data_IF_484012388408
#
_entry.id   IF_484012388408
#
_cell.length_a   1.000
_cell.length_b   1.000
_cell.length_c   1.000
_cell.angle_alpha   90.00
_cell.angle_beta   90.00
_cell.angle_gamma   90.00
#
_symmetry.space_group_name_H-M   'P 1'
#
loop_
_entity.id
_entity.type
_entity.pdbx_description
1 polymer ?
#
# COMPACT_ATOMS: atom_id res chain seq x y z
N UNK A 1 50.88 -34.10 10.26
CA UNK A 1 50.06 -33.81 8.80
C UNK A 1 49.89 -32.65 9.17
N UNK A 2 50.78 -31.55 8.58
CA UNK A 2 50.52 -29.83 8.44
C UNK A 2 49.38 -29.54 7.63
N UNK A 3 48.43 -29.05 8.48
CA UNK A 3 46.95 -28.87 7.78
C UNK A 3 47.59 -27.31 6.93
N UNK A 4 47.14 -27.36 5.63
CA UNK A 4 47.53 -26.38 4.78
C UNK A 4 45.92 -25.79 4.12
N UNK A 5 45.18 -25.87 5.07
CA UNK A 5 43.69 -25.28 4.83
C UNK A 5 43.48 -24.01 4.66
N UNK A 6 44.59 -23.39 5.73
CA UNK A 6 44.36 -21.96 5.56
C UNK A 6 45.48 -21.19 3.99
N UNK A 7 46.30 -22.05 3.44
CA UNK A 7 46.89 -21.42 2.09
C UNK A 7 45.37 -21.12 0.99
N UNK A 8 44.72 -22.36 1.30
CA UNK A 8 43.41 -22.43 0.07
C UNK A 8 42.29 -21.25 0.56
N UNK A 9 42.41 -20.80 1.50
CA UNK A 9 41.38 -19.88 2.29
C UNK A 9 42.06 -18.64 1.78
N UNK A 10 43.12 -18.44 2.26
CA UNK A 10 43.77 -16.82 2.10
C UNK A 10 44.19 -17.15 0.16
N UNK A 11 44.19 -17.70 -0.86
CA UNK A 11 44.63 -17.73 -2.23
C UNK A 11 43.15 -17.69 -2.55
N UNK A 12 41.99 -17.55 -2.02
CA UNK A 12 40.58 -17.46 -2.10
C UNK A 12 40.08 -16.10 -2.22
N UNK A 13 40.61 -15.90 -0.66
CA UNK A 13 40.64 -13.88 -0.56
C UNK A 13 41.18 -13.15 -1.58
N UNK A 14 42.58 -13.50 -1.54
CA UNK A 14 43.73 -12.69 -2.73
C UNK A 14 42.98 -13.05 -3.95
N UNK A 15 42.18 -13.42 -4.98
CA UNK A 15 41.90 -14.17 -5.99
C UNK A 15 40.40 -12.89 -5.98
N UNK A 16 39.91 -12.94 -4.76
CA UNK A 16 38.88 -12.03 -5.06
C UNK A 16 39.16 -10.80 -4.92
N UNK A 17 39.96 -10.69 -3.86
CA UNK A 17 40.42 -9.06 -4.00
C UNK A 17 40.96 -8.57 -5.40
N UNK A 18 41.88 -9.01 -5.67
CA UNK A 18 42.54 -8.72 -7.60
C UNK A 18 41.48 -8.67 -8.50
N UNK A 19 40.41 -9.13 -7.76
CA UNK A 19 38.77 -9.21 -9.62
C UNK A 19 38.00 -7.60 -9.09
N UNK A 20 37.76 -8.01 -7.35
CA UNK A 20 36.65 -7.44 -6.84
C UNK A 20 36.98 -5.59 -6.59
N UNK A 21 38.69 -5.81 -6.26
CA UNK A 21 38.73 -4.20 -5.73
C UNK A 21 39.09 -3.24 -6.96
N UNK A 22 39.40 -4.08 -7.97
CA UNK A 22 39.56 -2.78 -9.15
C UNK A 22 38.14 -2.55 -9.84
N UNK A 23 36.85 -3.68 -9.59
CA UNK A 23 35.60 -2.66 -10.29
C UNK A 23 34.89 -2.23 -8.82
N UNK A 24 35.32 -2.30 -8.14
CA UNK A 24 35.09 -1.75 -7.04
C UNK A 24 35.07 0.07 -7.32
N UNK A 25 36.58 -0.15 -7.33
CA UNK A 25 37.48 1.68 -7.65
C UNK A 25 37.03 2.43 -8.37
N UNK A 26 36.93 1.48 -9.81
CA UNK A 26 36.07 2.02 -11.11
C UNK A 26 34.92 2.05 -11.03
N UNK A 27 34.00 1.45 -10.46
CA UNK A 27 32.21 1.77 -10.10
C UNK A 27 32.32 3.39 -9.60
N UNK A 28 33.45 3.29 -8.42
CA UNK A 28 33.05 4.87 -7.27
C UNK A 28 33.81 5.67 -8.32
N UNK A 29 35.61 5.46 -9.07
CA UNK A 29 35.80 6.56 -9.93
C UNK A 29 35.08 7.26 -10.62
N UNK A 30 33.54 5.96 -11.55
CA UNK A 30 33.12 6.48 -12.13
C UNK A 30 31.76 6.78 -12.63
N UNK A 31 31.56 7.39 -11.04
CA UNK A 31 30.55 8.38 -10.97
C UNK A 31 28.93 7.23 -11.08
N UNK A 32 29.49 5.66 -11.03
CA UNK A 32 28.25 4.59 -10.77
C UNK A 32 27.89 4.69 -9.48
N UNK A 33 28.52 5.40 -8.39
CA UNK A 33 27.53 5.49 -7.17
C UNK A 33 26.74 6.43 -7.49
N UNK A 34 25.14 5.93 -7.29
CA UNK A 34 24.03 6.91 -7.38
C UNK A 34 23.99 7.88 -6.44
N UNK A 35 24.82 9.78 -6.74
CA UNK A 35 25.15 10.40 -5.70
C UNK A 35 23.41 10.74 -5.26
N UNK A 36 23.91 11.11 -3.81
CA UNK A 36 23.12 11.24 -3.11
C UNK A 36 22.39 12.94 -3.35
N UNK A 37 22.91 13.19 -4.07
CA UNK A 37 22.47 14.80 -4.32
C UNK A 37 21.19 15.04 -5.20
N UNK A 38 20.55 13.55 -5.13
CA UNK A 38 19.19 13.59 -5.64
C UNK A 38 17.80 14.14 -4.68
N UNK A 39 18.60 14.14 -3.55
CA UNK A 39 17.29 14.93 -2.51
C UNK A 39 17.15 16.47 -2.41
N UNK A 40 18.36 17.44 -3.05
CA UNK A 40 18.05 18.57 -2.75
C UNK A 40 18.00 19.50 -4.55
N UNK A 41 17.41 18.90 -5.10
CA UNK A 41 16.91 20.27 -6.21
C UNK A 41 15.09 19.87 -6.27
N UNK A 42 15.08 21.45 -5.91
CA UNK A 42 14.26 22.45 -6.61
C UNK A 42 12.51 21.93 -7.06
N UNK A 43 11.92 22.40 -5.65
CA UNK A 43 10.25 22.44 -6.42
C UNK A 43 10.57 23.37 -7.73
N UNK A 44 10.51 22.64 -9.02
CA UNK A 44 10.53 23.11 -10.44
C UNK A 44 8.70 22.14 -10.57
N UNK A 45 7.65 23.55 -10.58
CA UNK A 45 6.71 23.09 -11.39
C UNK A 45 6.86 23.08 -12.64
N UNK A 46 6.80 22.00 -12.91
CA UNK A 46 6.76 20.88 -14.29
C UNK A 46 5.49 19.96 -14.61
N UNK A 47 4.45 21.02 -14.53
CA UNK A 47 3.52 20.13 -15.60
C UNK A 47 3.99 19.17 -16.75
N UNK A 48 4.56 18.03 -16.45
CA UNK A 48 4.70 17.26 -17.78
C UNK A 48 3.61 15.92 -17.90
N UNK A 49 3.22 15.86 -18.55
CA UNK A 49 2.19 14.53 -19.22
C UNK A 49 3.14 14.14 -19.78
N UNK A 50 3.73 13.03 -18.79
CA UNK A 50 4.57 11.88 -18.67
C UNK A 50 4.07 10.88 -18.18
N UNK A 51 3.25 10.42 -17.51
CA UNK A 51 3.02 10.01 -16.30
C UNK A 51 3.20 8.18 -17.14
N UNK A 52 3.99 7.37 -16.84
CA UNK A 52 4.38 6.12 -16.63
C UNK A 52 3.20 5.03 -17.01
N UNK A 53 2.63 4.36 -17.27
CA UNK A 53 1.44 3.74 -17.23
C UNK A 53 1.68 2.55 -15.95
N UNK A 54 0.76 2.43 -15.14
CA UNK A 54 0.56 1.94 -13.98
C UNK A 54 0.95 0.61 -14.22
N UNK A 55 1.80 -0.33 -13.61
CA UNK A 55 1.97 -1.19 -13.78
C UNK A 55 0.95 -2.31 -13.07
N UNK A 56 1.04 -3.82 -13.76
CA UNK A 56 0.09 -4.83 -12.75
C UNK A 56 0.96 -5.34 -11.95
N UNK A 57 0.68 -6.01 -10.64
CA UNK A 57 0.85 -6.12 -9.94
C UNK A 57 1.43 -8.12 -10.67
N UNK A 58 2.48 -8.41 -10.44
CA UNK A 58 2.16 -10.03 -11.22
C UNK A 58 3.07 -10.57 -9.77
N UNK A 59 2.35 -12.32 -9.47
CA UNK A 59 2.83 -13.09 -8.84
C UNK A 59 2.94 -14.45 -9.64
N UNK A 60 3.96 -14.77 -10.09
CA UNK A 60 4.63 -16.28 -10.52
C UNK A 60 4.10 -15.67 -12.30
N UNK A 61 4.37 -14.68 -12.69
CA UNK A 61 4.42 -13.99 -14.20
C UNK A 61 2.62 -13.96 -14.14
N UNK A 62 1.66 -14.05 -13.35
CA UNK A 62 0.21 -14.09 -14.13
C UNK A 62 -0.45 -12.41 -13.30
N UNK A 63 -0.87 -11.82 -14.19
CA UNK A 63 -1.43 -10.53 -13.31
C UNK A 63 -2.61 -10.61 -11.79
N UNK A 64 -2.34 -9.94 -10.58
CA UNK A 64 -2.49 -10.26 -9.21
C UNK A 64 -4.47 -9.87 -9.67
N UNK A 65 -5.32 -10.15 -10.09
CA UNK A 65 -6.88 -9.80 -9.75
C UNK A 65 -6.77 -9.53 -8.21
N UNK A 66 -7.67 -8.72 -7.85
CA UNK A 66 -8.84 -8.53 -6.54
C UNK A 66 -8.82 -9.80 -5.87
N UNK A 67 -8.65 -10.27 -4.55
CA UNK A 67 -9.67 -11.15 -4.31
C UNK A 67 -11.12 -10.78 -4.09
N UNK A 68 -11.85 -12.22 -4.60
CA UNK A 68 -13.13 -12.30 -4.06
C UNK A 68 -13.70 -12.15 -3.07
N UNK A 69 -15.07 -11.44 -2.59
CA UNK A 69 -15.20 -11.21 -1.26
C UNK A 69 -16.70 -11.38 -1.20
N UNK A 70 -17.48 -12.14 -0.38
CA UNK A 70 -19.06 -11.27 0.05
C UNK A 70 -19.53 -10.78 1.59
N UNK A 71 -19.16 -9.42 1.97
CA UNK A 71 -19.28 -9.25 3.31
C UNK A 71 -20.41 -8.22 3.52
N UNK A 72 -20.87 -7.66 5.01
CA UNK A 72 -21.74 -7.01 5.06
C UNK A 72 -21.39 -5.43 5.13
N UNK A 73 -21.96 -4.71 4.67
CA UNK A 73 -21.67 -3.28 4.45
C UNK A 73 -22.61 -2.71 5.80
N UNK A 74 -22.49 -1.31 6.11
CA UNK A 74 -23.30 -0.41 7.06
C UNK A 74 -24.28 -0.21 6.88
N UNK A 75 -25.22 -0.78 6.18
CA UNK A 75 -26.63 -0.54 5.91
C UNK A 75 -27.02 -2.19 6.32
N UNK A 76 -26.41 -3.08 6.29
CA UNK A 76 -26.76 -4.00 6.43
C UNK A 76 -26.75 -5.11 4.72
N UNK A 77 -26.64 -4.10 3.80
CA UNK A 77 -26.64 -5.10 2.64
C UNK A 77 -25.39 -6.07 2.47
N UNK A 78 -25.52 -7.23 1.65
CA UNK A 78 -24.53 -7.59 1.68
C UNK A 78 -23.71 -6.93 0.19
N UNK A 79 -22.65 -7.28 0.13
CA UNK A 79 -21.65 -6.36 -1.10
C UNK A 79 -20.30 -7.50 -1.72
N UNK A 80 -20.30 -7.75 -2.43
CA UNK A 80 -19.52 -8.87 -3.02
C UNK A 80 -18.31 -8.39 -3.80
N UNK A 81 -17.57 -8.53 -4.41
CA UNK A 81 -16.41 -7.73 -5.15
C UNK A 81 -17.31 -7.39 -6.50
N UNK A 82 -17.88 -7.84 -6.75
CA UNK A 82 -19.00 -7.44 -8.20
C UNK A 82 -19.69 -6.46 -8.11
N UNK A 83 -19.65 -5.91 -6.74
CA UNK A 83 -20.53 -4.27 -6.45
C UNK A 83 -18.99 -3.35 -7.20
N UNK A 84 -17.71 -3.97 -7.24
CA UNK A 84 -17.19 -2.85 -7.68
C UNK A 84 -16.68 -2.92 -9.25
N UNK A 85 -17.14 -4.04 -9.76
CA UNK A 85 -16.55 -4.49 -11.21
C UNK A 85 -17.55 -2.78 -12.34
N UNK A 86 -16.31 -2.87 -13.06
CA UNK A 86 -16.24 -1.46 -13.76
C UNK A 86 -15.38 0.05 -13.06
N UNK A 87 -15.23 -0.32 -11.65
CA UNK A 87 -14.88 0.73 -10.63
C UNK A 87 -13.34 0.56 -10.54
N UNK A 88 -12.49 1.76 -10.50
CA UNK A 88 -11.48 1.75 -9.54
C UNK A 88 -11.39 2.18 -8.50
N UNK A 89 -11.11 1.40 -7.78
CA UNK A 89 -11.63 0.91 -6.02
C UNK A 89 -10.33 0.86 -5.10
N UNK A 90 -10.19 1.28 -4.07
CA UNK A 90 -9.03 0.80 -2.90
C UNK A 90 -9.64 0.23 -1.67
N UNK A 91 -9.21 -0.51 -1.38
CA UNK A 91 -8.94 -1.83 -0.36
C UNK A 91 -8.34 -1.24 0.59
N UNK A 92 -8.98 -1.25 1.70
CA UNK A 92 -8.00 -1.12 3.44
C UNK A 92 -8.53 -2.19 4.25
N UNK A 93 -7.52 -2.50 5.25
CA UNK A 93 -7.69 -3.03 6.56
C UNK A 93 -8.26 -2.07 8.03
N UNK A 94 -8.95 -2.13 8.31
CA UNK A 94 -9.01 -1.14 9.98
C UNK A 94 -9.81 -1.75 10.85
N UNK A 95 -10.21 -1.32 12.37
CA UNK A 95 -11.03 -1.34 12.79
C UNK A 95 -11.58 -0.20 13.32
N UNK A 96 -12.90 0.09 14.10
CA UNK A 96 -13.65 1.37 14.72
C UNK A 96 -12.66 2.49 16.20
N UNK A 97 -12.15 0.80 16.48
CA UNK A 97 -11.45 1.34 18.02
C UNK A 97 -9.93 1.98 18.04
N UNK A 98 -9.31 1.11 16.48
CA UNK A 98 -8.10 1.83 16.52
C UNK A 98 -7.46 3.10 17.19
N UNK A 99 -6.62 3.51 17.84
CA UNK A 99 -6.24 4.29 18.43
C UNK A 99 -5.16 5.30 17.68
N UNK A 100 -4.64 4.81 17.17
CA UNK A 100 -3.61 5.11 16.58
C UNK A 100 -3.17 5.22 15.18
N UNK A 101 -3.10 4.70 14.04
CA UNK A 101 -2.95 4.74 12.73
C UNK A 101 -4.75 5.10 11.79
N UNK A 102 -6.06 4.35 12.27
CA UNK A 102 -6.70 4.23 11.20
C UNK A 102 -7.05 5.78 11.36
N UNK A 103 -7.59 6.50 12.30
CA UNK A 103 -7.75 8.09 12.48
C UNK A 103 -6.99 8.69 11.20
N UNK A 104 -5.52 8.22 10.72
CA UNK A 104 -5.15 9.06 9.99
C UNK A 104 -5.66 8.18 8.54
N UNK A 105 -5.39 7.21 8.39
CA UNK A 105 -5.84 6.54 7.26
C UNK A 105 -7.35 7.11 6.61
N UNK A 106 -8.15 6.94 7.67
CA UNK A 106 -9.94 7.95 7.60
C UNK A 106 -9.78 9.02 6.52
N UNK A 107 -8.74 10.14 7.72
CA UNK A 107 -8.33 11.55 7.17
C UNK A 107 -8.05 11.45 5.59
N UNK A 108 -7.12 10.78 5.28
CA UNK A 108 -6.44 10.86 4.15
C UNK A 108 -7.88 9.66 3.19
N UNK A 109 -8.79 9.09 3.33
CA UNK A 109 -9.38 8.42 2.60
C UNK A 109 -10.54 9.02 2.00
N UNK A 110 -10.98 10.23 3.54
CA UNK A 110 -11.87 11.44 3.37
C UNK A 110 -11.44 12.35 2.38
N UNK A 111 -10.25 12.89 2.66
CA UNK A 111 -9.85 13.67 1.46
C UNK A 111 -9.76 13.18 0.15
N UNK A 112 -9.52 11.96 -0.64
CA UNK A 112 -9.44 10.94 -1.58
C UNK A 112 -11.01 11.17 -2.16
N UNK A 113 -12.16 10.74 -1.26
CA UNK A 113 -13.77 10.62 -1.63
C UNK A 113 -14.12 11.85 -2.09
N UNK A 114 -13.79 13.12 -1.63
CA UNK A 114 -13.63 14.68 -1.63
C UNK A 114 -13.34 14.98 -3.09
N UNK A 115 -11.95 14.50 -3.49
CA UNK A 115 -11.52 15.07 -5.08
C UNK A 115 -12.20 13.78 -5.93
N UNK A 116 -12.80 12.68 -5.59
CA UNK A 116 -13.68 11.57 -6.48
C UNK A 116 -15.01 11.82 -5.99
N UNK A 117 -15.67 12.93 -5.53
CA UNK A 117 -17.15 13.12 -5.15
C UNK A 117 -18.31 12.99 -6.09
N UNK A 118 -18.01 13.03 -7.50
CA UNK A 118 -18.73 13.05 -8.23
C UNK A 118 -18.72 12.06 -9.22
N UNK A 119 -17.47 10.77 -9.30
CA UNK A 119 -17.36 9.80 -9.83
C UNK A 119 -18.08 8.76 -9.59
N UNK A 120 -18.58 8.15 -10.46
CA UNK A 120 -19.62 6.74 -9.96
C UNK A 120 -18.99 5.87 -10.43
N UNK A 121 -17.58 6.24 -10.95
CA UNK A 121 -16.54 4.72 -11.47
C UNK A 121 -15.88 4.50 -10.12
N UNK A 122 -15.45 5.32 -9.32
CA UNK A 122 -14.89 5.21 -8.16
C UNK A 122 -15.25 4.68 -7.06
N UNK A 123 -14.92 3.92 -5.96
CA UNK A 123 -15.31 3.17 -4.83
C UNK A 123 -14.27 2.91 -3.60
N UNK A 124 -14.57 2.65 -2.81
CA UNK A 124 -14.07 1.99 -1.35
C UNK A 124 -14.51 0.97 -0.53
N UNK A 125 -13.75 -0.15 -0.22
CA UNK A 125 -14.22 -0.92 0.39
C UNK A 125 -12.92 -0.71 1.29
N UNK A 126 -13.58 -0.45 3.00
CA UNK A 126 -12.95 -0.49 4.10
C UNK A 126 -13.35 -1.78 4.90
N UNK A 127 -12.77 -2.71 5.42
CA UNK A 127 -12.80 -3.68 5.55
C UNK A 127 -11.88 -4.22 7.20
N UNK A 128 -13.50 -4.38 7.91
CA UNK A 128 -12.81 -4.42 9.62
C UNK A 128 -12.43 -5.32 10.06
N UNK A 129 -11.27 -5.69 10.59
CA UNK A 129 -10.83 -6.72 11.25
C UNK A 129 -11.21 -6.85 12.39
N UNK A 130 -11.83 -6.54 13.51
CA UNK A 130 -12.72 -6.56 14.63
C UNK A 130 -14.30 -6.63 14.02
N UNK A 131 -14.34 -7.79 13.57
CA UNK A 131 -16.15 -7.99 13.04
C UNK A 131 -17.02 -8.08 14.38
N UNK A 132 -16.25 -8.39 15.50
CA UNK A 132 -17.13 -8.86 16.90
C UNK A 132 -17.38 -7.47 17.54
N UNK A 133 -16.63 -6.33 17.56
CA UNK A 133 -16.96 -4.93 17.66
C UNK A 133 -17.65 -4.23 16.54
N UNK A 134 -17.04 -4.01 15.62
CA UNK A 134 -17.78 -3.75 14.37
C UNK A 134 -18.74 -4.24 13.60
N UNK A 135 -20.11 -4.41 14.65
CA UNK A 135 -21.26 -4.15 13.39
C UNK A 135 -21.73 -3.44 12.53
N UNK A 136 -22.76 -3.83 11.59
CA UNK A 136 -23.60 -2.48 10.66
C UNK A 136 -23.89 -1.49 11.11
N UNK A 137 -24.05 -1.35 12.49
CA UNK A 137 -24.99 -0.46 13.01
C UNK A 137 -23.52 0.75 13.62
N UNK A 138 -22.95 -0.29 13.94
CA UNK A 138 -21.12 0.51 14.60
C UNK A 138 -20.52 1.05 13.64
N UNK A 139 -20.38 0.43 12.24
CA UNK A 139 -20.09 0.88 11.44
C UNK A 139 -20.83 2.17 10.48
N UNK A 140 -21.97 2.11 10.39
CA UNK A 140 -22.84 2.70 10.47
C UNK A 140 -22.43 4.84 11.12
N UNK A 141 -22.41 4.06 12.58
CA UNK A 141 -21.94 5.38 13.12
C UNK A 141 -20.91 5.71 13.11
N UNK A 142 -20.20 5.07 12.81
CA UNK A 142 -18.27 5.34 12.26
C UNK A 142 -18.13 6.36 11.43
N UNK A 143 -19.32 5.79 10.02
CA UNK A 143 -19.40 6.89 8.59
C UNK A 143 -19.64 7.99 9.20
N UNK A 144 -20.61 8.53 10.10
CA UNK A 144 -21.76 9.80 10.30
C UNK A 144 -20.62 10.17 10.82
N UNK A 145 -19.85 10.12 11.94
CA UNK A 145 -18.96 10.08 12.58
C UNK A 145 -17.60 10.97 12.15
N UNK A 146 -17.49 10.38 10.84
CA UNK A 146 -16.15 10.57 10.14
C UNK A 146 -16.23 11.28 8.62
N UNK A 147 -17.59 11.74 8.34
CA UNK A 147 -17.56 11.89 7.50
C UNK A 147 -17.70 11.27 5.99
N UNK A 148 -17.83 9.96 6.17
CA UNK A 148 -18.05 8.74 4.80
C UNK A 148 -19.36 9.14 4.48
N UNK A 149 -19.39 9.95 2.95
CA UNK A 149 -20.67 9.59 2.26
C UNK A 149 -20.68 9.47 1.00
N UNK A 150 -19.33 9.18 0.03
CA UNK A 150 -19.22 8.75 -1.16
C UNK A 150 -20.23 7.30 -1.13
N UNK A 151 -20.75 7.35 -2.67
CA UNK A 151 -22.00 6.38 -2.01
C UNK A 151 -21.73 4.67 -2.63
N UNK A 152 -20.28 4.81 -3.60
CA UNK A 152 -19.45 3.27 -3.49
C UNK A 152 -18.34 3.52 -2.36
N UNK A 153 -18.30 4.05 -1.29
CA UNK A 153 -17.55 3.88 -0.30
C UNK A 153 -18.78 2.80 1.07
N UNK A 154 -17.82 1.44 0.88
CA UNK A 154 -18.94 0.59 2.45
C UNK A 154 -17.46 0.29 3.47
N UNK A 155 -18.14 0.11 4.31
CA UNK A 155 -17.64 0.10 5.75
C UNK A 155 -18.09 -1.38 5.40
N UNK A 156 -17.25 -2.31 5.37
CA UNK A 156 -17.52 -4.18 5.60
C UNK A 156 -17.04 -4.87 6.68
N UNK A 157 -18.29 -5.90 6.93
CA UNK A 157 -17.56 -6.44 8.46
C UNK A 157 -18.59 -7.92 7.63
N UNK A 158 -18.22 -8.59 8.54
CA UNK A 158 -18.41 -10.41 8.64
C UNK A 158 -17.49 -11.43 9.01
N UNK A 159 -17.59 -12.44 8.48
CA UNK A 159 -16.61 -13.84 9.10
C UNK A 159 -15.45 -13.26 9.37
N UNK A 160 -14.91 -13.52 10.82
CA UNK A 160 -14.18 -13.03 11.01
C UNK A 160 -12.51 -13.87 10.41
N UNK A 161 -13.08 -15.06 10.08
CA UNK A 161 -11.71 -15.92 9.57
C UNK A 161 -11.96 -15.92 8.14
N UNK A 162 -12.79 -15.21 7.58
CA UNK A 162 -12.60 -14.86 5.98
C UNK A 162 -12.12 -13.73 6.00
N UNK A 163 -12.62 -12.62 6.81
CA UNK A 163 -11.47 -11.53 6.80
C UNK A 163 -9.85 -11.62 7.10
N UNK A 164 -9.90 -12.37 8.06
CA UNK A 164 -8.22 -12.56 8.21
C UNK A 164 -7.63 -13.46 7.13
N UNK A 165 -8.25 -14.50 6.50
CA UNK A 165 -8.17 -15.37 5.27
C UNK A 165 -7.98 -13.96 3.91
N UNK A 166 -8.79 -13.41 3.50
CA UNK A 166 -8.71 -12.31 2.66
C UNK A 166 -7.56 -11.46 2.89
N UNK A 167 -7.46 -10.44 4.07
CA UNK A 167 -6.50 -9.87 4.47
C UNK A 167 -4.89 -10.40 4.51
N UNK A 168 -4.52 -11.28 5.08
CA UNK A 168 -3.43 -11.91 4.99
C UNK A 168 -3.05 -12.62 4.24
N UNK A 169 -3.45 -13.83 3.88
CA UNK A 169 -3.40 -14.76 2.45
C UNK A 169 -3.68 -14.16 1.04
N UNK A 170 -4.70 -13.58 1.02
CA UNK A 170 -5.34 -13.30 -0.29
C UNK A 170 -4.58 -11.68 -0.59
N UNK A 171 -4.54 -11.20 0.15
CA UNK A 171 -3.89 -9.17 -0.25
C UNK A 171 -2.81 -9.35 -0.10
N UNK A 172 -2.49 -10.32 1.04
CA UNK A 172 -0.91 -10.52 1.59
C UNK A 172 -0.44 -8.96 2.65
N UNK A 173 -2.24 -8.34 3.24
CA UNK A 173 -2.17 -7.40 4.67
C UNK A 173 -1.70 -8.19 5.79
N UNK A 174 -0.51 -7.97 6.83
CA UNK A 174 -1.14 -8.30 7.45
C UNK A 174 -1.97 -7.76 8.41
N UNK A 175 -2.72 -8.70 8.77
CA UNK A 175 -4.01 -8.14 10.13
C UNK A 175 -3.98 -9.36 10.78
N UNK A 176 -4.36 -8.73 12.39
CA UNK A 176 -4.35 -10.04 13.71
C UNK A 176 -4.97 -9.61 14.62
N UNK A 177 -5.30 -10.13 15.86
CA UNK A 177 -5.35 -9.70 17.72
C UNK A 177 -3.95 -10.30 17.83
N UNK A 178 -3.49 -8.84 18.47
CA UNK A 178 -2.26 -8.41 19.11
C UNK A 178 -2.64 -7.84 20.77
N UNK A 179 -2.23 -8.63 21.53
CA UNK A 179 -2.69 -7.79 23.19
C UNK A 179 -1.95 -7.02 22.86
N UNK A 180 -0.67 -6.90 22.68
CA UNK A 180 0.58 -5.86 23.24
C UNK A 180 0.08 -4.65 21.97
N UNK A 181 -0.43 -4.78 21.17
CA UNK A 181 -1.23 -3.59 20.16
C UNK A 181 -1.90 -2.45 20.81
N UNK A 182 -2.21 -1.83 20.67
CA UNK A 182 -3.29 -0.47 20.94
C UNK A 182 -4.60 -0.74 19.94
N UNK A 183 -5.53 -0.89 21.02
CA UNK A 183 -6.29 -1.52 20.66
C UNK A 183 -6.54 -3.10 20.32
N UNK A 184 -5.84 -3.45 20.90
CA UNK A 184 -5.69 -4.93 21.18
C UNK A 184 -5.67 -5.80 18.99
N UNK A 185 -5.19 -4.83 18.13
CA UNK A 185 -5.11 -5.29 16.72
C UNK A 185 -3.70 -5.08 16.48
N UNK A 186 -3.02 -5.77 15.59
CA UNK A 186 -1.87 -5.17 14.56
C UNK A 186 -2.44 -5.38 13.12
N UNK A 187 -2.14 -4.26 12.31
CA UNK A 187 -2.47 -4.40 11.00
C UNK A 187 -1.87 -3.20 10.17
N UNK A 188 -1.16 -3.18 9.20
CA UNK A 188 -0.43 -2.57 8.18
C UNK A 188 -1.47 -1.63 7.46
N UNK A 189 -0.94 -0.15 7.77
CA UNK A 189 -1.99 1.04 7.41
C UNK A 189 -1.34 1.40 5.61
N UNK A 190 -2.12 0.32 4.91
CA UNK A 190 -2.54 0.30 3.27
C UNK A 190 -3.28 0.40 2.84
N UNK A 191 -3.05 0.88 1.80
CA UNK A 191 -4.17 0.74 0.53
C UNK A 191 -3.76 0.05 -0.74
N UNK A 192 -4.46 -0.63 -0.88
CA UNK A 192 -4.96 -1.14 -2.42
C UNK A 192 -5.41 -0.62 -3.53
N UNK A 193 -4.82 -0.28 -4.51
CA UNK A 193 -5.44 0.37 -5.53
C UNK A 193 -5.50 -1.08 -6.71
N UNK A 194 -6.94 -1.14 -7.68
CA UNK A 194 -7.71 -1.89 -7.94
C UNK A 194 -8.32 -1.04 -9.53
N UNK A 195 -8.11 -1.25 -10.32
CA UNK A 195 -8.61 -1.00 -11.72
C UNK A 195 -9.87 -1.20 -12.02
N UNK A 196 -10.48 -0.69 -13.39
CA UNK A 196 -11.61 -1.32 -13.78
C UNK A 196 -12.25 -2.65 -14.07
N UNK A 197 -10.70 -3.38 -14.14
CA UNK A 197 -10.70 -4.84 -14.68
C UNK A 197 -10.98 -5.59 -13.71
N UNK A 198 -10.50 -5.31 -12.35
CA UNK A 198 -10.38 -5.81 -10.83
C UNK A 198 -9.15 -6.17 -10.43
N UNK A 199 -8.04 -5.68 -11.32
CA UNK A 199 -6.63 -6.11 -11.39
C UNK A 199 -5.34 -4.99 -10.15
N UNK A 200 -5.27 -5.60 -9.64
CA UNK A 200 -3.84 -4.86 -8.76
C UNK A 200 -2.68 -4.26 -9.47
N UNK A 201 -3.04 -2.36 -8.92
CA UNK A 201 -2.44 -1.45 -9.68
C UNK A 201 -1.81 -0.90 -9.12
N UNK A 202 -0.31 -0.44 -9.80
CA UNK A 202 0.70 0.26 -8.65
C UNK A 202 1.73 1.09 -9.79
N UNK A 203 2.33 2.04 -9.26
CA UNK A 203 3.70 3.05 -9.95
C UNK A 203 4.67 2.15 -9.79
N UNK A 204 5.55 2.53 -10.88
CA UNK A 204 6.78 2.08 -10.33
C UNK A 204 7.75 3.24 -9.33
N UNK A 205 8.17 2.14 -8.30
CA UNK A 205 9.44 3.32 -7.56
C UNK A 205 11.01 4.03 -8.62
N UNK A 206 11.37 4.84 -7.81
CA UNK A 206 12.79 5.25 -8.41
C UNK A 206 13.82 4.19 -9.26
N UNK A 207 13.63 2.76 -8.62
CA UNK A 207 14.49 1.88 -9.24
C UNK A 207 13.72 0.91 -10.22
N UNK A 208 12.26 1.24 -10.71
CA UNK A 208 11.54 0.86 -11.42
C UNK A 208 10.61 -0.79 -10.99
N UNK A 209 10.70 -0.67 -9.42
CA UNK A 209 9.71 -1.82 -9.06
C UNK A 209 8.16 -1.70 -8.36
N UNK A 210 7.44 -2.24 -8.43
CA UNK A 210 5.88 -1.77 -8.44
C UNK A 210 5.91 -1.75 -6.59
N UNK A 211 5.40 -0.55 -6.28
CA UNK A 211 5.61 0.11 -4.87
C UNK A 211 4.30 -0.92 -3.71
N UNK A 212 3.39 -1.76 -5.28
CA UNK A 212 2.79 -2.30 -4.32
C UNK A 212 1.18 -2.02 -3.22
N UNK A 213 1.60 -1.39 -2.22
CA UNK A 213 0.47 -1.01 -1.93
C UNK A 213 1.11 0.87 -1.21
N UNK A 214 0.17 1.58 -1.10
CA UNK A 214 0.21 2.87 -0.76
C UNK A 214 0.30 3.05 0.37
N UNK A 215 1.28 3.84 1.14
CA UNK A 215 0.76 4.08 2.31
C UNK A 215 -0.30 5.13 2.95
N UNK A 216 -1.05 4.63 3.56
CA UNK A 216 -2.28 5.35 3.99
C UNK A 216 -2.02 5.56 5.62
N UNK A 217 -0.88 5.22 6.16
CA UNK A 217 -0.71 5.64 8.03
C UNK A 217 -0.13 7.07 7.82
N UNK A 218 0.39 7.45 6.98
CA UNK A 218 1.06 9.06 7.00
C UNK A 218 0.01 9.39 6.58
N UNK A 219 0.10 11.35 7.10
CA UNK A 219 -0.83 12.71 6.76
C UNK A 219 -0.35 13.06 5.42
N UNK A 220 -1.43 13.08 4.66
CA UNK A 220 -1.25 14.10 2.61
C UNK A 220 -0.37 15.05 2.88
N UNK A 221 -0.68 15.74 3.84
CA UNK A 221 0.16 17.28 4.28
C UNK A 221 1.52 17.22 5.02
N UNK A 222 1.81 16.24 5.56
CA UNK A 222 2.74 15.99 6.41
C UNK A 222 3.97 16.54 5.89
N UNK A 223 4.51 17.49 6.42
CA UNK A 223 6.25 17.86 6.19
C UNK A 223 7.06 16.71 6.44
N UNK A 224 8.07 16.43 5.80
CA UNK A 224 8.70 15.10 5.76
C UNK A 224 10.46 15.52 6.29
N UNK A 225 10.49 15.30 7.68
CA UNK A 225 12.27 15.32 7.58
C UNK A 225 12.96 14.02 6.92
N UNK A 226 14.67 14.60 7.08
CA UNK A 226 15.02 13.53 6.76
C UNK A 226 15.02 12.34 7.16
N UNK A 227 14.96 11.20 6.50
CA UNK A 227 14.67 10.03 7.01
C UNK A 227 13.27 9.43 7.14
N UNK A 228 12.36 10.28 7.52
CA UNK A 228 11.11 10.23 7.30
C UNK A 228 10.34 9.41 6.32
N UNK A 229 8.97 9.10 6.70
CA UNK A 229 8.23 8.28 5.79
C UNK A 229 8.00 9.19 5.03
N UNK A 230 7.47 9.34 3.73
CA UNK A 230 7.12 10.09 2.34
C UNK A 230 5.30 10.28 2.73
N UNK A 231 4.34 10.86 2.68
CA UNK A 231 3.05 10.64 2.06
C UNK A 231 2.96 10.31 0.24
N UNK A 232 2.26 9.08 1.03
CA UNK A 232 1.65 8.54 -0.59
C UNK A 232 0.52 9.25 -1.03
N UNK A 233 -0.25 9.96 -0.53
CA UNK A 233 -1.67 10.27 -0.81
C UNK A 233 -1.89 11.20 -2.47
N UNK A 234 -1.30 12.22 -2.50
CA UNK A 234 -1.15 12.86 -3.49
C UNK A 234 -0.50 12.05 -4.73
N UNK A 235 0.45 10.94 -5.12
CA UNK A 235 0.14 10.24 -5.85
C UNK A 235 -0.53 8.75 -6.13
N UNK A 236 -1.16 8.72 -4.92
CA UNK A 236 -2.40 8.02 -5.07
C UNK A 236 -3.42 8.17 -5.80
N UNK A 237 -3.57 9.79 -5.49
CA UNK A 237 -4.72 10.54 -6.37
C UNK A 237 -4.39 10.64 -7.95
N UNK A 238 -3.24 10.77 -7.91
CA UNK A 238 -2.43 10.85 -9.57
C UNK A 238 -2.79 9.35 -10.27
N UNK A 239 -2.93 8.08 -9.44
CA UNK A 239 -2.82 7.23 -9.53
C UNK A 239 -4.44 6.60 -10.17
N UNK A 240 -5.22 7.17 -9.58
CA UNK A 240 -6.81 6.94 -9.51
C UNK A 240 -7.27 7.64 -10.49
N UNK A 241 -6.86 8.86 -11.19
CA UNK A 241 -7.03 9.73 -11.79
C UNK A 241 -6.24 9.53 -13.67
N UNK A 242 -5.23 8.48 -13.42
CA UNK A 242 -4.62 7.46 -14.51
C UNK A 242 -5.83 6.79 -14.99
N UNK A 243 -6.71 6.15 -13.99
CA UNK A 243 -6.96 4.77 -14.09
C UNK A 243 -8.69 4.96 -14.42
N UNK A 244 -9.40 5.90 -14.16
CA UNK A 244 -10.31 6.52 -14.43
C UNK A 244 -10.83 6.95 -16.04
#
# INVERSE_FOLDING_TARGET
>A
MKNYSYVGVSLIILIFGIIFIPKIINRVQNGDVVDADRLTSGVSEKTSENTKPLRYIEINGERKKAPSFELVNQDGDTISDEFYDGKVYLVEFFFSTCPTICPIMNSNLVEIQEEFKNQEDFGIASISIDPRHDTPAVLKQYARDHGINHPNWNLLTGDRDTIYNLANKQFGIYAGEDGDAAGGFAHQGFFVLIDQDGYVRSREDQFGNPIIFYKGSVKRNKSVAEGEEEPQINILIEDIKQLL
#
